data_IF_305795688345
#
_entry.id   IF_305795688345
#
_cell.length_a   1.000
_cell.length_b   1.000
_cell.length_c   1.000
_cell.angle_alpha   90.00
_cell.angle_beta   90.00
_cell.angle_gamma   90.00
#
_symmetry.space_group_name_H-M   'P 1'
#
loop_
_entity.id
_entity.type
_entity.pdbx_description
1 polymer ?
#
# COMPACT_ATOMS: atom_id res chain seq x y z
N UNK A 1 -32.96 -39.31 3.61
CA UNK A 1 -32.21 -40.60 3.24
C UNK A 1 -31.00 -39.86 2.40
N UNK A 2 -31.21 -39.29 1.51
CA UNK A 2 -29.83 -38.70 0.20
C UNK A 2 -29.38 -37.31 1.17
N UNK A 3 -30.23 -36.90 1.83
CA UNK A 3 -30.04 -35.53 2.54
C UNK A 3 -28.89 -35.49 3.25
N UNK A 4 -28.99 -36.39 4.04
CA UNK A 4 -28.68 -37.05 5.49
C UNK A 4 -27.05 -37.23 4.70
N UNK A 5 -26.80 -38.32 4.00
CA UNK A 5 -25.41 -38.70 3.57
C UNK A 5 -25.03 -37.56 2.76
N UNK A 6 -25.21 -36.62 2.31
CA UNK A 6 -24.94 -35.77 1.77
C UNK A 6 -24.21 -34.40 2.90
N UNK A 7 -25.02 -34.27 3.66
CA UNK A 7 -24.85 -33.39 5.16
C UNK A 7 -23.69 -34.08 5.64
N UNK A 8 -23.20 -35.91 5.76
CA UNK A 8 -22.40 -36.36 6.37
C UNK A 8 -21.25 -35.94 5.85
N UNK A 9 -20.91 -36.53 4.19
CA UNK A 9 -19.79 -36.20 3.23
C UNK A 9 -19.24 -35.01 3.93
N UNK A 10 -20.05 -33.69 3.76
CA UNK A 10 -19.70 -32.53 4.06
C UNK A 10 -19.28 -32.58 5.09
N UNK A 11 -19.59 -33.05 6.62
CA UNK A 11 -18.76 -33.24 7.78
C UNK A 11 -17.85 -33.18 8.09
N UNK A 12 -17.76 -34.90 6.94
CA UNK A 12 -16.40 -35.71 7.07
C UNK A 12 -15.12 -35.28 6.08
N UNK A 13 -15.67 -34.36 5.34
CA UNK A 13 -14.60 -33.61 4.57
C UNK A 13 -14.15 -31.93 4.91
N UNK A 14 -15.42 -31.23 5.21
CA UNK A 14 -14.73 -30.01 5.96
C UNK A 14 -15.05 -29.57 7.39
N UNK A 15 -15.18 -30.73 7.91
CA UNK A 15 -15.51 -30.52 9.57
C UNK A 15 -15.90 -29.97 10.20
N UNK A 16 -16.85 -29.34 9.28
CA UNK A 16 -18.26 -28.19 9.50
C UNK A 16 -19.56 -28.32 8.79
N UNK A 17 -20.37 -27.92 9.20
CA UNK A 17 -21.75 -27.80 9.04
C UNK A 17 -23.07 -26.45 8.01
N UNK A 18 -22.18 -25.31 8.26
CA UNK A 18 -22.92 -23.84 8.41
C UNK A 18 -22.74 -23.69 6.55
N UNK A 19 -21.36 -24.45 6.14
CA UNK A 19 -21.10 -24.02 4.58
C UNK A 19 -21.64 -25.06 3.68
N UNK A 20 -22.05 -26.31 3.96
CA UNK A 20 -22.84 -27.49 3.41
C UNK A 20 -24.19 -27.59 3.86
N UNK A 21 -24.93 -26.77 4.09
CA UNK A 21 -26.04 -27.30 4.61
C UNK A 21 -26.80 -26.17 5.92
N UNK A 22 -26.45 -25.07 5.70
CA UNK A 22 -27.30 -24.44 6.80
C UNK A 22 -28.84 -24.41 6.50
N UNK A 23 -29.86 -25.10 7.09
CA UNK A 23 -30.88 -24.43 6.77
C UNK A 23 -31.58 -22.83 7.65
N UNK A 24 -31.96 -22.35 6.53
CA UNK A 24 -31.56 -20.79 7.06
C UNK A 24 -32.09 -20.62 8.19
N UNK A 25 -32.22 -20.95 9.18
CA UNK A 25 -32.59 -19.95 10.67
C UNK A 25 -31.79 -20.12 11.78
N UNK A 26 -30.42 -20.56 11.23
CA UNK A 26 -29.18 -20.55 12.12
C UNK A 26 -27.90 -20.08 11.90
N UNK A 27 -28.01 -18.96 10.84
CA UNK A 27 -27.21 -18.82 9.91
C UNK A 27 -26.51 -17.11 10.48
N UNK A 28 -26.04 -17.28 12.00
CA UNK A 28 -25.63 -15.59 12.44
C UNK A 28 -24.09 -15.59 11.76
N UNK A 29 -24.20 -14.09 11.25
CA UNK A 29 -22.56 -13.59 10.86
C UNK A 29 -21.45 -14.24 11.58
N UNK A 30 -21.52 -14.25 13.18
CA UNK A 30 -20.18 -14.83 13.46
C UNK A 30 -19.72 -16.10 13.77
N UNK A 31 -21.22 -17.03 13.25
CA UNK A 31 -21.28 -18.49 12.83
C UNK A 31 -19.95 -18.79 11.73
N UNK A 32 -20.15 -17.89 10.75
CA UNK A 32 -20.21 -17.86 9.60
C UNK A 32 -18.63 -17.45 9.38
N UNK A 33 -18.24 -16.54 10.37
CA UNK A 33 -16.81 -15.61 10.62
C UNK A 33 -15.86 -17.58 10.86
N UNK A 34 -16.34 -18.15 11.99
CA UNK A 34 -15.34 -19.76 12.33
C UNK A 34 -15.52 -20.30 11.49
N UNK A 35 -16.13 -20.45 10.45
CA UNK A 35 -16.83 -21.19 9.58
C UNK A 35 -15.28 -20.74 8.08
N UNK A 36 -15.57 -19.61 8.22
CA UNK A 36 -14.32 -19.16 7.51
C UNK A 36 -12.86 -19.17 7.46
N UNK A 37 -12.72 -19.41 9.03
CA UNK A 37 -11.28 -19.65 9.48
C UNK A 37 -11.39 -21.40 9.50
N UNK A 38 -12.20 -22.10 9.79
CA UNK A 38 -12.15 -23.28 9.42
C UNK A 38 -11.27 -24.03 7.87
N UNK A 39 -11.90 -22.94 6.83
CA UNK A 39 -11.82 -23.23 5.90
C UNK A 39 -10.31 -22.27 5.43
N UNK A 40 -10.13 -21.44 5.98
CA UNK A 40 -8.68 -20.72 5.45
C UNK A 40 -7.77 -22.43 6.13
N UNK A 41 -7.49 -22.41 7.47
CA UNK A 41 -6.71 -23.84 8.20
C UNK A 41 -6.80 -25.24 6.75
N UNK A 42 -7.56 -25.39 6.35
CA UNK A 42 -7.68 -26.29 5.29
C UNK A 42 -6.81 -26.24 4.27
N UNK A 43 -7.28 -24.85 3.76
CA UNK A 43 -6.96 -24.45 2.65
C UNK A 43 -5.22 -24.67 2.85
N UNK A 44 -4.38 -24.16 3.81
CA UNK A 44 -3.05 -23.69 4.56
C UNK A 44 -2.92 -25.24 4.55
N UNK A 45 -3.28 -26.19 5.34
CA UNK A 45 -2.60 -27.58 5.55
C UNK A 45 -2.61 -28.01 3.40
N UNK A 46 -3.78 -28.16 2.83
CA UNK A 46 -3.08 -28.32 1.78
C UNK A 46 -2.35 -27.87 0.72
N UNK A 47 -2.40 -26.68 1.03
CA UNK A 47 -0.96 -25.46 0.53
C UNK A 47 0.42 -25.98 0.62
N UNK A 48 0.16 -26.57 2.41
CA UNK A 48 1.86 -27.43 3.06
C UNK A 48 2.04 -28.85 2.45
N UNK A 49 0.63 -29.94 1.93
CA UNK A 49 0.82 -30.56 1.25
C UNK A 49 1.56 -31.00 0.10
N UNK A 50 1.08 -29.70 -0.75
CA UNK A 50 1.33 -29.42 -2.35
C UNK A 50 2.74 -28.84 -2.40
N UNK A 51 3.21 -27.93 -1.35
CA UNK A 51 4.57 -27.27 -1.46
C UNK A 51 5.25 -28.55 -1.11
N UNK A 52 5.00 -29.49 0.09
CA UNK A 52 6.28 -30.54 0.21
C UNK A 52 6.08 -31.48 -1.01
N UNK A 53 5.19 -31.63 -1.70
CA UNK A 53 4.91 -32.64 -3.04
C UNK A 53 6.08 -32.06 -3.83
N UNK A 54 5.89 -30.55 -4.69
CA UNK A 54 6.57 -29.90 -4.82
C UNK A 54 8.04 -29.76 -4.61
N UNK A 55 8.43 -29.73 -3.94
CA UNK A 55 9.82 -29.81 -3.11
C UNK A 55 10.45 -31.31 -3.22
N UNK A 56 9.95 -32.19 -3.28
CA UNK A 56 10.34 -33.76 -2.92
C UNK A 56 10.20 -34.08 -4.58
N UNK A 57 9.42 -33.85 -5.22
CA UNK A 57 9.02 -34.72 -6.78
C UNK A 57 9.75 -33.60 -8.01
N UNK A 58 9.93 -32.49 -7.47
CA UNK A 58 10.36 -31.35 -8.63
C UNK A 58 11.93 -30.89 -8.51
N UNK A 59 11.89 -30.06 -7.20
CA UNK A 59 13.00 -29.41 -6.72
C UNK A 59 13.95 -30.75 -6.76
N UNK A 60 13.67 -31.41 -5.30
CA UNK A 60 14.88 -32.35 -5.03
C UNK A 60 15.29 -33.39 -6.41
N UNK A 61 14.46 -34.09 -7.46
CA UNK A 61 15.56 -34.12 -8.32
C UNK A 61 16.40 -33.49 -9.52
N UNK A 62 15.80 -32.29 -9.47
CA UNK A 62 16.56 -31.14 -10.53
C UNK A 62 17.80 -31.00 -10.07
N UNK A 63 17.77 -30.72 -8.51
CA UNK A 63 19.46 -30.91 -8.04
C UNK A 63 19.89 -31.99 -8.20
N UNK A 64 19.60 -33.08 -7.94
CA UNK A 64 20.31 -33.95 -8.25
C UNK A 64 20.96 -34.59 -9.77
N UNK A 65 19.60 -33.80 -10.54
CA UNK A 65 20.44 -34.18 -11.91
C UNK A 65 21.80 -33.04 -12.29
N UNK A 66 21.88 -31.60 -11.86
CA UNK A 66 22.46 -30.85 -12.04
C UNK A 66 23.01 -30.47 -11.14
N UNK A 67 23.48 -30.76 -10.15
CA UNK A 67 24.19 -30.23 -9.01
C UNK A 67 24.99 -31.20 -7.68
N UNK A 68 24.17 -32.26 -7.46
CA UNK A 68 25.03 -33.21 -6.79
C UNK A 68 24.06 -34.36 -6.58
N UNK A 69 24.15 -35.75 -7.05
CA UNK A 69 23.32 -36.42 -7.49
C UNK A 69 22.75 -37.28 -5.62
N UNK A 70 23.72 -36.49 -4.94
CA UNK A 70 23.35 -37.52 -3.32
C UNK A 70 23.27 -36.45 -2.68
N UNK A 71 22.43 -35.07 -2.98
CA UNK A 71 22.23 -34.24 -1.92
C UNK A 71 21.29 -34.62 -0.83
N UNK A 72 22.21 -34.16 0.02
CA UNK A 72 21.27 -34.50 1.40
C UNK A 72 19.77 -34.30 1.53
N UNK A 73 18.97 -34.45 1.99
CA UNK A 73 17.47 -33.95 2.16
C UNK A 73 17.38 -32.25 3.05
N UNK A 74 18.23 -32.35 3.77
CA UNK A 74 18.47 -31.11 4.87
C UNK A 74 18.63 -29.82 4.21
N UNK A 75 19.47 -30.39 2.94
CA UNK A 75 20.49 -29.22 2.02
C UNK A 75 19.52 -28.79 0.56
N UNK A 76 18.24 -29.10 0.11
CA UNK A 76 17.42 -28.68 -0.41
C UNK A 76 16.58 -27.71 -0.24
N UNK A 77 16.50 -26.29 -0.79
CA UNK A 77 15.57 -25.58 -0.62
C UNK A 77 14.00 -26.30 -0.72
N UNK A 78 13.42 -25.54 0.18
CA UNK A 78 12.03 -26.05 0.53
C UNK A 78 11.25 -24.83 -0.29
N UNK A 79 10.32 -25.01 -1.25
CA UNK A 79 9.17 -25.01 -1.12
C UNK A 79 8.25 -23.68 -0.21
N UNK A 80 7.32 -22.64 -0.12
CA UNK A 80 6.75 -22.71 0.71
C UNK A 80 5.90 -21.77 0.06
N UNK A 81 4.18 -21.81 0.52
CA UNK A 81 3.40 -20.46 -0.50
C UNK A 81 3.02 -19.93 0.57
N UNK A 82 3.00 -17.96 0.23
CA UNK A 82 2.88 -17.29 1.30
C UNK A 82 1.32 -17.34 1.59
N UNK A 83 0.75 -17.89 2.35
CA UNK A 83 -0.35 -17.87 3.09
C UNK A 83 -0.78 -16.87 4.91
N UNK A 84 0.09 -15.79 4.51
CA UNK A 84 -0.11 -14.96 5.82
C UNK A 84 -1.09 -14.28 5.53
N UNK A 85 -1.59 -13.92 6.67
CA UNK A 85 -2.99 -13.20 6.68
C UNK A 85 -2.41 -11.54 6.66
N UNK A 86 -2.89 -10.64 6.17
CA UNK A 86 -2.10 -9.22 6.37
C UNK A 86 -3.60 -8.60 6.49
N UNK A 87 -3.23 -7.85 7.81
CA UNK A 87 -4.06 -7.04 8.43
C UNK A 87 -5.18 -5.84 7.45
N UNK A 88 -5.80 -5.24 8.10
CA UNK A 88 -6.41 -4.11 6.82
C UNK A 88 -5.60 -3.02 6.94
N UNK A 89 -4.92 -2.53 6.12
CA UNK A 89 -4.31 -1.31 5.61
C UNK A 89 -5.00 -0.55 6.40
N UNK A 90 -5.99 0.14 6.33
CA UNK A 90 -6.52 1.21 6.74
C UNK A 90 -6.67 1.25 8.42
N UNK A 91 -6.81 0.39 9.37
CA UNK A 91 -7.08 0.00 10.25
C UNK A 91 -5.47 0.56 10.67
N UNK A 92 -4.67 -0.32 9.80
CA UNK A 92 -3.09 -0.72 10.30
C UNK A 92 -2.18 1.22 10.13
N UNK A 93 -2.89 1.65 8.92
CA UNK A 93 -2.41 3.18 8.97
C UNK A 93 -2.73 3.98 10.10
N UNK A 94 -4.18 3.80 10.41
CA UNK A 94 -4.67 4.81 11.23
C UNK A 94 -3.81 4.19 13.06
N UNK A 95 -3.84 3.07 13.04
CA UNK A 95 -3.62 2.57 14.78
C UNK A 95 -1.92 3.04 14.77
N UNK A 96 -1.12 2.61 13.54
CA UNK A 96 0.53 2.21 13.81
C UNK A 96 0.99 3.68 14.26
N UNK A 97 0.41 5.18 13.80
CA UNK A 97 1.26 6.57 13.78
C UNK A 97 0.82 6.45 15.42
N UNK A 98 -0.26 6.40 16.06
CA UNK A 98 -0.53 6.78 17.25
C UNK A 98 0.09 5.76 18.43
N UNK A 99 0.43 4.48 18.15
CA UNK A 99 0.90 3.90 18.86
C UNK A 99 2.92 4.12 19.34
N UNK A 100 3.13 4.77 17.72
CA UNK A 100 4.73 5.44 17.38
C UNK A 100 4.71 6.42 18.38
N UNK A 101 3.46 7.41 18.59
CA UNK A 101 3.87 9.01 19.14
C UNK A 101 3.62 8.66 21.03
N UNK A 102 2.91 7.22 21.03
CA UNK A 102 2.51 6.59 22.39
C UNK A 102 4.33 6.05 22.84
N UNK A 103 4.99 6.13 22.29
CA UNK A 103 6.68 5.42 22.35
C UNK A 103 6.83 4.42 22.04
N UNK A 104 5.87 3.01 21.56
CA UNK A 104 6.04 2.30 21.02
C UNK A 104 7.23 1.91 20.04
N UNK A 105 8.46 1.33 19.74
CA UNK A 105 9.67 1.07 19.33
C UNK A 105 9.06 -0.04 18.36
N UNK A 106 8.93 0.32 17.12
CA UNK A 106 8.23 -0.55 16.55
C UNK A 106 9.08 -0.88 15.33
N UNK A 107 9.87 -2.03 14.85
CA UNK A 107 10.75 -1.88 13.69
C UNK A 107 10.09 -1.89 12.66
N UNK A 108 10.93 -1.45 11.43
CA UNK A 108 10.12 -1.07 9.98
C UNK A 108 10.02 -2.70 9.41
N UNK A 109 10.74 -3.66 9.42
CA UNK A 109 10.47 -5.01 8.70
C UNK A 109 9.88 -5.49 9.34
N UNK A 110 9.19 -5.46 10.60
CA UNK A 110 7.86 -6.34 11.49
C UNK A 110 6.92 -5.25 10.75
N UNK A 111 6.60 -3.98 10.27
CA UNK A 111 5.71 -3.13 9.99
C UNK A 111 5.21 -4.03 8.79
N UNK A 112 6.38 -4.25 7.75
CA UNK A 112 6.28 -4.30 6.43
C UNK A 112 6.05 -5.58 6.11
N UNK A 113 6.78 -6.89 7.19
CA UNK A 113 6.04 -7.59 6.84
C UNK A 113 4.73 -8.07 7.42
N UNK A 114 4.15 -7.40 8.00
CA UNK A 114 2.28 -7.05 8.65
C UNK A 114 1.61 -6.86 7.62
N UNK A 115 2.43 -5.67 6.67
CA UNK A 115 1.49 -5.22 5.76
C UNK A 115 1.45 -5.66 4.30
N UNK A 116 2.26 -6.68 4.07
CA UNK A 116 2.73 -7.37 2.78
C UNK A 116 3.68 -6.75 1.96
N UNK A 117 4.29 -5.33 2.37
CA UNK A 117 4.87 -4.77 1.99
C UNK A 117 6.41 -4.93 1.34
N UNK A 118 7.10 -5.66 -0.01
CA UNK A 118 8.39 -5.90 0.29
C UNK A 118 9.11 -4.47 0.55
N UNK A 119 10.51 -4.79 0.39
CA UNK A 119 11.32 -3.67 0.56
C UNK A 119 11.78 -3.60 -0.92
N UNK A 120 11.67 -1.83 -0.73
CA UNK A 120 11.92 -1.65 -2.19
C UNK A 120 13.21 -1.61 -2.99
N UNK A 121 13.73 -2.24 -4.22
CA UNK A 121 15.23 -2.14 -4.05
C UNK A 121 15.79 -0.56 -4.76
N UNK A 122 16.94 -0.20 -5.09
CA UNK A 122 17.41 0.88 -5.03
C UNK A 122 16.99 1.12 -6.59
N UNK A 123 16.81 0.41 -7.81
CA UNK A 123 15.85 0.52 -8.82
C UNK A 123 14.47 0.57 -9.30
N UNK A 124 13.68 0.66 -8.26
CA UNK A 124 12.19 0.22 -8.23
C UNK A 124 11.71 1.40 -7.88
N UNK A 125 10.27 1.68 -8.98
CA UNK A 125 9.91 2.98 -9.14
C UNK A 125 9.02 3.06 -7.49
N UNK A 126 9.16 3.86 -7.09
CA UNK A 126 9.08 4.13 -5.39
C UNK A 126 7.48 4.92 -5.90
N UNK A 127 6.00 4.20 -5.07
CA UNK A 127 4.87 5.45 -5.22
C UNK A 127 5.13 6.54 -4.18
N UNK A 128 5.13 7.33 -5.02
CA UNK A 128 5.36 8.88 -4.61
C UNK A 128 3.82 9.39 -3.88
N UNK A 129 3.58 10.04 -2.90
CA UNK A 129 2.13 10.73 -2.66
C UNK A 129 2.26 11.74 -3.80
N UNK A 130 0.77 12.33 -3.78
CA UNK A 130 0.48 13.27 -5.04
C UNK A 130 0.66 14.42 -3.99
N UNK A 131 2.00 15.30 -3.33
CA UNK A 131 2.25 16.25 -3.12
C UNK A 131 1.38 17.43 -3.89
N UNK A 132 -0.21 17.75 -3.33
CA UNK A 132 -0.09 19.04 -3.57
C UNK A 132 0.46 20.12 -2.95
N UNK A 133 1.37 21.24 -3.05
CA UNK A 133 2.10 22.11 -2.84
C UNK A 133 1.41 22.63 -2.88
N UNK A 134 0.40 23.31 -1.63
CA UNK A 134 0.13 24.50 -1.34
C UNK A 134 1.33 25.57 -0.88
N UNK A 135 2.08 26.46 -1.77
CA UNK A 135 2.94 27.07 -1.10
C UNK A 135 2.33 28.06 -0.02
N UNK A 136 2.43 28.20 0.99
CA UNK A 136 1.93 29.29 2.22
C UNK A 136 3.44 30.05 1.73
N UNK A 137 3.65 31.12 0.81
CA UNK A 137 4.92 31.91 1.66
C UNK A 137 4.14 33.24 0.75
N UNK A 138 3.52 33.88 1.00
CA UNK A 138 3.16 35.08 1.12
C UNK A 138 3.63 35.64 2.35
N UNK A 139 4.64 35.70 2.55
CA UNK A 139 4.86 37.35 3.48
C UNK A 139 6.24 37.42 4.18
N UNK A 140 7.34 37.52 3.03
CA UNK A 140 8.26 38.25 3.49
C UNK A 140 8.89 39.02 2.79
N UNK A 141 9.05 40.37 2.65
CA UNK A 141 9.83 41.45 2.46
C UNK A 141 10.92 41.39 0.80
N UNK A 142 10.46 41.67 -0.52
CA UNK A 142 11.71 42.39 -0.88
C UNK A 142 11.05 44.35 -0.91
N UNK A 143 11.63 45.15 -0.50
CA UNK A 143 12.04 45.84 -0.86
C UNK A 143 12.91 46.46 -1.97
N UNK A 144 12.39 47.27 -2.82
CA UNK A 144 12.50 47.93 -3.90
C UNK A 144 12.64 47.04 -5.66
N UNK A 145 11.46 47.79 -5.79
CA UNK A 145 11.25 48.54 -7.48
C UNK A 145 9.46 48.89 -7.29
N UNK A 146 9.09 50.24 -7.00
CA UNK A 146 8.02 50.65 -7.75
C UNK A 146 8.37 51.42 -9.04
N UNK A 147 8.51 51.41 -10.05
CA UNK A 147 8.47 52.11 -11.11
C UNK A 147 6.73 51.92 -12.02
N UNK A 148 6.23 52.44 -12.29
CA UNK A 148 4.90 52.47 -13.31
C UNK A 148 3.60 51.55 -13.71
N UNK A 149 2.55 52.14 -13.73
CA UNK A 149 1.80 53.51 -13.78
C UNK A 149 0.37 52.61 -13.55
N UNK A 150 -0.50 53.39 -12.66
CA UNK A 150 -1.98 53.74 -13.05
C UNK A 150 -2.07 54.99 -13.02
N UNK A 151 -2.26 56.28 -13.80
CA UNK A 151 -3.22 57.84 -13.22
C UNK A 151 -4.79 57.51 -12.54
N UNK A 152 -5.11 58.42 -12.00
CA UNK A 152 -6.19 58.66 -12.29
C UNK A 152 -6.36 59.97 -11.91
N UNK A 153 -5.96 61.01 -12.50
CA UNK A 153 -6.37 62.90 -12.19
C UNK A 153 -7.58 62.91 -11.91
N UNK A 154 -7.89 63.01 -10.77
CA UNK A 154 -9.36 63.80 -10.72
C UNK A 154 -9.16 65.29 -10.87
N UNK A 155 -9.61 65.47 -11.64
CA UNK A 155 -10.28 67.15 -11.52
C UNK A 155 -10.79 67.83 -9.98
N UNK A 156 -9.82 68.96 -10.42
CA UNK A 156 -10.37 69.57 -9.36
C UNK A 156 -9.00 70.84 -8.47
N UNK A 157 -7.60 70.75 -8.94
CA UNK A 157 -6.43 71.53 -8.40
C UNK A 157 -5.74 72.30 -9.63
N UNK A 158 -6.06 73.41 -9.40
CA UNK A 158 -5.30 74.60 -10.39
C UNK A 158 -4.09 74.92 -9.93
N UNK A 159 -3.02 74.36 -9.10
CA UNK A 159 -1.58 75.06 -8.68
C UNK A 159 -0.61 74.08 -9.48
N UNK A 160 0.08 75.01 -9.36
CA UNK A 160 1.70 75.46 -10.71
C UNK A 160 3.07 73.77 -9.91
N UNK A 161 2.01 73.14 -9.29
CA UNK A 161 2.96 71.98 -8.50
C UNK A 161 2.81 70.22 -9.15
N UNK A 162 2.27 69.99 -9.95
CA UNK A 162 2.03 68.85 -10.22
C UNK A 162 2.03 68.37 -11.82
N UNK A 163 3.16 68.78 -12.12
CA UNK A 163 3.96 68.47 -13.35
C UNK A 163 4.84 66.59 -13.02
N UNK A 164 4.85 66.15 -14.06
CA UNK A 164 5.34 66.99 -15.21
C UNK A 164 5.65 65.20 -16.14
N UNK A 165 5.55 65.53 -17.19
CA UNK A 165 5.50 64.35 -18.43
C UNK A 165 6.41 63.65 -18.37
N UNK A 166 5.78 62.11 -19.12
CA UNK A 166 7.12 60.62 -18.94
C UNK A 166 6.91 60.62 -20.32
N UNK A 167 8.28 60.10 -20.81
CA UNK A 167 8.70 60.07 -22.04
C UNK A 167 9.77 58.86 -22.65
N UNK A 168 9.21 57.94 -22.98
CA UNK A 168 10.35 57.21 -23.61
C UNK A 168 10.56 55.82 -22.98
N UNK A 169 10.88 55.18 -23.51
CA UNK A 169 11.33 53.94 -24.69
C UNK A 169 11.28 52.78 -24.55
N UNK A 170 11.08 51.69 -25.66
CA UNK A 170 11.43 50.47 -25.70
C UNK A 170 12.36 50.06 -26.62
N UNK A 171 13.06 48.99 -26.39
CA UNK A 171 13.76 48.27 -27.37
C UNK A 171 14.72 46.56 -26.30
N UNK A 172 14.20 46.25 -26.39
CA UNK A 172 14.64 44.82 -27.05
C UNK A 172 16.08 44.43 -27.86
N UNK A 173 16.68 43.79 -27.60
CA UNK A 173 17.96 43.09 -27.84
C UNK A 173 18.66 42.57 -29.16
N UNK A 174 19.67 42.68 -29.98
CA UNK A 174 19.55 42.27 -31.51
C UNK A 174 21.51 42.09 -30.98
N UNK A 175 22.37 40.98 -31.22
CA UNK A 175 23.70 40.39 -31.53
C UNK A 175 24.60 41.44 -31.78
N UNK A 176 25.78 41.15 -30.71
CA UNK A 176 26.79 40.30 -30.93
C UNK A 176 27.45 40.00 -30.22
#
# INVERSE_FOLDING_TARGET
>A
MVDWCEKSIARLILGQTLTSGADGKSSTNALGNVHNEVRRDLMISDAKQIAQTITKQIILPYLQINVDPNIAPHRVPYFEFDTKEYEDLSIFAEALPKLVEIGVKVPESWARDKLGIPEAQEDDELLKPLQSEFKTDLNEDKTTKKTTALSAHVIGCQCDGCLGKVVALSKHQRKR
#
